data_IF_719288098132
#
_entry.id   IF_719288098132
#
_cell.length_a   1.000
_cell.length_b   1.000
_cell.length_c   1.000
_cell.angle_alpha   90.00
_cell.angle_beta   90.00
_cell.angle_gamma   90.00
#
_symmetry.space_group_name_H-M   'P 1'
#
loop_
_entity.id
_entity.type
_entity.pdbx_description
1 polymer ?
#
# COMPACT_ATOMS: atom_id res chain seq x y z
N UNK A 1 -33.88 2.97 -34.80
CA UNK A 1 -33.47 3.09 -33.17
C UNK A 1 -32.14 1.88 -32.47
N UNK A 2 -31.23 2.88 -32.02
CA UNK A 2 -30.42 1.94 -31.56
C UNK A 2 -30.66 1.65 -30.02
N UNK A 3 -30.35 -0.04 -30.49
CA UNK A 3 -30.81 -0.96 -29.10
C UNK A 3 -29.36 -1.28 -28.56
N UNK A 4 -28.14 0.37 -28.22
CA UNK A 4 -27.45 0.50 -26.98
C UNK A 4 -27.83 0.92 -25.74
N UNK A 5 -28.06 0.15 -25.03
CA UNK A 5 -28.56 0.21 -23.63
C UNK A 5 -27.53 0.59 -22.68
N UNK A 6 -25.86 0.53 -23.23
CA UNK A 6 -24.81 0.97 -22.65
C UNK A 6 -24.43 2.21 -21.76
N UNK A 7 -24.40 2.13 -20.51
CA UNK A 7 -24.13 3.36 -19.72
C UNK A 7 -22.55 3.33 -19.25
N UNK A 8 -21.70 4.18 -19.23
CA UNK A 8 -20.56 3.98 -18.49
C UNK A 8 -20.32 5.57 -17.58
N UNK A 9 -20.91 5.07 -16.45
CA UNK A 9 -20.69 6.12 -15.16
C UNK A 9 -19.47 6.61 -14.77
N UNK A 10 -18.86 7.81 -14.73
CA UNK A 10 -17.43 8.08 -14.24
C UNK A 10 -16.82 7.51 -13.05
N UNK A 11 -15.92 6.74 -13.14
CA UNK A 11 -15.82 6.57 -11.79
C UNK A 11 -14.68 7.62 -10.82
N UNK A 12 -15.49 7.37 -9.03
CA UNK A 12 -14.80 8.54 -8.41
C UNK A 12 -13.51 8.92 -8.41
N UNK A 13 -13.00 10.49 -8.80
CA UNK A 13 -11.93 10.60 -8.40
C UNK A 13 -11.18 11.08 -7.12
N UNK A 14 -10.53 10.34 -6.15
CA UNK A 14 -10.39 10.93 -5.38
C UNK A 14 -8.78 11.28 -4.66
N UNK A 15 -7.96 11.41 -6.02
CA UNK A 15 -6.41 12.10 -6.03
C UNK A 15 -6.88 13.53 -5.55
N UNK A 16 -5.98 13.95 -4.41
CA UNK A 16 -5.84 15.05 -4.05
C UNK A 16 -5.21 15.98 -5.05
N UNK A 17 -5.55 17.27 -5.28
CA UNK A 17 -4.47 18.07 -6.42
C UNK A 17 -3.56 18.96 -6.16
N UNK A 18 -2.62 17.65 -5.00
CA UNK A 18 -1.53 18.78 -4.13
C UNK A 18 -0.82 19.56 -4.56
N UNK A 19 -0.37 19.54 -6.22
CA UNK A 19 0.60 20.37 -7.31
C UNK A 19 0.20 22.00 -6.92
N UNK A 20 -1.13 22.15 -6.89
CA UNK A 20 -1.66 23.28 -6.35
C UNK A 20 -1.27 23.84 -5.61
N UNK A 21 -1.09 23.30 -4.50
CA UNK A 21 -1.13 23.93 -2.76
C UNK A 21 1.07 23.98 -3.14
N UNK A 22 1.46 25.31 -2.30
CA UNK A 22 2.86 25.42 -2.02
C UNK A 22 2.84 25.99 -0.77
N UNK A 23 2.38 26.11 0.45
CA UNK A 23 1.92 26.99 1.45
C UNK A 23 3.94 26.87 1.84
N UNK A 24 4.61 27.94 2.41
CA UNK A 24 5.96 28.32 2.03
C UNK A 24 5.83 28.69 3.89
N UNK A 25 4.95 29.80 4.32
CA UNK A 25 5.65 30.50 5.65
C UNK A 25 4.99 29.58 7.14
N UNK A 26 5.01 29.70 8.24
CA UNK A 26 4.02 29.11 9.10
C UNK A 26 3.12 29.09 9.24
N UNK A 27 2.88 30.48 8.99
CA UNK A 27 1.33 30.98 8.94
C UNK A 27 0.36 30.25 8.24
N UNK A 28 0.87 30.22 6.75
CA UNK A 28 0.30 29.75 5.39
C UNK A 28 0.42 27.98 5.49
N UNK A 29 1.21 27.73 6.15
CA UNK A 29 1.26 26.20 6.93
C UNK A 29 -0.13 25.77 7.89
N UNK A 30 -0.29 26.77 8.87
CA UNK A 30 -1.53 26.49 9.57
C UNK A 30 -2.62 26.97 9.33
N UNK A 31 -3.06 28.01 8.56
CA UNK A 31 -3.85 28.07 7.14
C UNK A 31 -4.57 26.99 6.83
N UNK A 32 -3.82 26.56 6.05
CA UNK A 32 -3.84 25.34 5.24
C UNK A 32 -3.68 23.78 5.98
N UNK A 33 -3.14 23.70 7.17
CA UNK A 33 -3.76 22.50 7.84
C UNK A 33 -4.94 22.61 8.49
N UNK A 34 -5.39 23.57 8.88
CA UNK A 34 -7.05 23.74 9.37
C UNK A 34 -7.80 24.27 8.11
N UNK A 35 -7.86 24.38 6.92
CA UNK A 35 -8.12 24.88 5.59
C UNK A 35 -9.46 23.03 5.61
N UNK A 36 -10.72 23.51 5.17
CA UNK A 36 -11.87 22.67 4.93
C UNK A 36 -11.47 21.35 3.89
N UNK A 37 -10.47 21.76 2.66
CA UNK A 37 -9.73 20.73 1.82
C UNK A 37 -8.90 20.06 2.73
N UNK A 38 -8.33 20.64 3.64
CA UNK A 38 -6.98 19.59 4.40
C UNK A 38 -8.18 18.71 5.28
N UNK A 39 -9.17 19.06 5.85
CA UNK A 39 -10.31 18.21 6.63
C UNK A 39 -10.65 16.84 6.07
N UNK A 40 -11.16 17.17 4.94
CA UNK A 40 -11.55 15.79 4.02
C UNK A 40 -10.65 14.91 4.15
N UNK A 41 -9.41 15.29 3.65
CA UNK A 41 -8.61 14.30 3.83
C UNK A 41 -8.00 13.63 4.86
N UNK A 42 -7.85 15.03 6.56
CA UNK A 42 -8.13 14.09 7.84
C UNK A 42 -9.16 12.83 8.21
N UNK A 43 -10.56 13.20 7.51
CA UNK A 43 -11.60 12.43 7.72
C UNK A 43 -11.53 10.93 7.12
N UNK A 44 -11.01 11.22 5.82
CA UNK A 44 -10.47 9.80 5.59
C UNK A 44 -9.71 9.28 5.72
N UNK A 45 -8.80 9.83 6.42
CA UNK A 45 -7.33 8.82 6.93
C UNK A 45 -8.19 8.14 8.55
N UNK A 46 -8.44 9.19 8.81
CA UNK A 46 -9.24 8.24 10.25
C UNK A 46 -10.44 7.61 9.87
N UNK A 47 -11.05 7.16 8.71
CA UNK A 47 -11.98 6.24 8.18
C UNK A 47 -10.85 4.88 7.65
N UNK A 48 -10.31 5.25 6.89
CA UNK A 48 -8.99 4.15 6.89
C UNK A 48 -8.78 3.64 8.10
N UNK A 49 -7.87 4.44 9.40
CA UNK A 49 -7.47 3.78 10.36
C UNK A 49 -8.68 2.70 11.11
N UNK A 50 -9.95 3.50 11.05
CA UNK A 50 -11.16 2.28 11.12
C UNK A 50 -11.10 1.35 10.45
N UNK A 51 -11.12 1.07 9.31
CA UNK A 51 -11.26 0.26 8.20
C UNK A 51 -10.04 -0.93 8.67
N UNK A 52 -8.98 -0.38 8.50
CA UNK A 52 -8.00 -1.14 8.97
C UNK A 52 -7.66 -2.20 10.20
N UNK A 53 -8.18 -1.10 11.17
CA UNK A 53 -8.87 -1.77 12.72
C UNK A 53 -9.44 -2.51 12.61
N UNK A 54 -10.46 -2.63 12.11
CA UNK A 54 -11.65 -3.74 11.78
C UNK A 54 -11.19 -4.94 11.38
N UNK A 55 -10.18 -4.83 10.78
CA UNK A 55 -10.09 -5.96 9.59
C UNK A 55 -8.55 -6.38 10.11
N UNK A 56 -8.69 -5.75 11.74
CA UNK A 56 -7.06 -6.54 12.25
C UNK A 56 -5.53 -6.64 11.75
N UNK A 57 -5.57 -5.25 10.62
CA UNK A 57 -4.39 -4.69 10.17
C UNK A 57 -3.38 -4.33 10.54
N UNK A 58 -4.19 -3.43 11.75
CA UNK A 58 -3.37 -2.79 12.52
C UNK A 58 -3.22 -3.51 14.19
N UNK A 59 -2.18 -3.47 15.22
CA UNK A 59 -2.38 -3.87 16.11
C UNK A 59 -1.95 -3.18 17.55
N UNK A 60 -2.61 -2.38 18.36
CA UNK A 60 -2.43 -1.45 19.53
C UNK A 60 -2.11 -0.20 18.45
N UNK A 61 -1.19 0.15 18.61
CA UNK A 61 -0.49 1.88 18.16
C UNK A 61 0.07 1.32 16.99
N UNK A 62 0.32 0.05 16.49
CA UNK A 62 1.18 0.22 15.26
C UNK A 62 0.58 0.25 14.31
N UNK A 63 1.33 0.76 13.16
CA UNK A 63 0.97 0.58 11.37
C UNK A 63 1.20 2.47 11.03
N UNK A 64 0.93 2.67 10.33
CA UNK A 64 0.88 4.14 10.01
C UNK A 64 0.50 4.66 8.59
N UNK A 65 -0.52 5.84 8.06
CA UNK A 65 -0.93 6.71 6.91
C UNK A 65 -0.33 7.65 7.02
N UNK A 66 0.38 8.17 5.35
CA UNK A 66 0.45 9.21 5.13
C UNK A 66 -0.52 9.79 3.56
N UNK A 67 -0.31 10.80 3.09
CA UNK A 67 -0.83 11.27 2.39
C UNK A 67 -0.25 12.68 2.21
N UNK A 68 0.04 12.44 0.67
CA UNK A 68 0.89 14.12 0.38
C UNK A 68 -0.54 15.33 -0.09
N UNK A 69 0.35 16.38 0.19
CA UNK A 69 -1.07 17.54 -0.14
C UNK A 69 -0.92 18.68 -0.36
N UNK A 70 0.35 18.88 -0.27
CA UNK A 70 1.18 20.38 -1.12
C UNK A 70 2.84 19.53 -1.56
N UNK A 71 3.47 20.03 -2.46
CA UNK A 71 5.25 19.91 -3.42
C UNK A 71 5.68 19.69 -2.16
N UNK A 72 5.67 20.43 -0.94
CA UNK A 72 6.53 19.72 0.03
C UNK A 72 5.97 19.50 1.59
N UNK A 73 4.92 19.21 1.34
CA UNK A 73 4.05 18.60 2.63
C UNK A 73 3.14 17.40 2.15
N UNK A 74 2.96 16.76 3.53
CA UNK A 74 2.43 15.66 3.83
C UNK A 74 1.79 15.15 5.18
N UNK A 75 0.33 15.02 4.92
CA UNK A 75 -0.16 14.75 6.35
C UNK A 75 0.60 13.13 6.63
N UNK A 76 0.31 12.80 8.12
CA UNK A 76 0.21 11.77 8.45
C UNK A 76 -0.03 11.57 9.58
N UNK A 77 -0.20 9.67 10.02
CA UNK A 77 -0.48 9.46 11.54
C UNK A 77 0.34 9.86 12.71
N UNK A 78 -0.05 10.51 13.84
CA UNK A 78 0.55 9.97 15.00
C UNK A 78 1.57 8.58 15.35
N UNK A 79 2.63 9.17 16.39
CA UNK A 79 3.18 7.99 16.99
C UNK A 79 1.94 7.39 18.33
N UNK A 80 1.95 6.08 18.50
CA UNK A 80 1.65 5.92 20.26
C UNK A 80 0.05 5.75 20.00
N UNK A 81 -0.37 6.10 18.59
CA UNK A 81 -2.00 6.24 18.69
C UNK A 81 -2.67 5.08 18.21
N UNK A 82 -3.56 4.32 18.57
CA UNK A 82 -4.52 3.23 17.62
C UNK A 82 -4.87 3.70 15.95
N UNK A 83 -4.84 3.46 14.84
CA UNK A 83 -5.58 3.78 13.81
C UNK A 83 -7.04 3.91 13.82
N UNK A 84 -7.79 2.83 14.48
CA UNK A 84 -8.91 2.46 14.55
C UNK A 84 -9.88 3.87 15.61
N UNK A 85 -8.83 4.74 16.29
CA UNK A 85 -9.58 5.93 17.25
C UNK A 85 -8.91 7.00 16.80
N UNK A 86 -8.10 7.21 16.10
CA UNK A 86 -7.26 8.64 15.03
C UNK A 86 -8.59 9.06 14.90
N UNK A 87 -8.82 10.68 15.46
CA UNK A 87 -9.52 11.85 15.31
C UNK A 87 -9.07 12.71 14.20
N UNK A 88 -9.50 13.81 14.21
CA UNK A 88 -9.14 14.63 12.77
C UNK A 88 -7.82 15.71 13.67
N UNK A 89 -7.85 15.64 14.93
CA UNK A 89 -6.99 16.90 15.26
C UNK A 89 -5.78 15.73 15.87
N UNK A 90 -5.74 14.30 15.89
CA UNK A 90 -4.22 14.28 16.48
C UNK A 90 -3.84 13.80 15.19
N UNK A 91 -4.23 14.08 13.75
CA UNK A 91 -3.38 14.17 12.25
C UNK A 91 -2.12 14.71 12.29
N UNK A 92 -1.07 14.71 11.98
CA UNK A 92 0.21 15.36 12.14
C UNK A 92 0.30 15.81 10.53
N UNK A 93 1.24 16.90 10.15
CA UNK A 93 1.33 17.43 9.11
C UNK A 93 3.36 17.70 9.29
N UNK A 94 3.47 17.23 8.12
CA UNK A 94 5.52 17.11 8.03
C UNK A 94 5.90 17.33 6.74
N UNK A 95 7.33 18.39 6.80
CA UNK A 95 7.34 18.58 5.90
C UNK A 95 8.46 16.99 4.57
N UNK A 96 8.58 17.40 2.95
CA UNK A 96 9.46 16.28 2.40
C UNK A 96 11.05 15.88 3.60
N UNK A 97 11.29 16.01 4.33
CA UNK A 97 12.48 15.90 4.93
C UNK A 97 11.85 15.48 6.69
N UNK A 98 10.72 14.83 6.58
CA UNK A 98 10.26 14.03 8.08
C UNK A 98 10.00 15.02 9.24
N UNK A 99 10.27 16.54 8.88
CA UNK A 99 10.07 17.53 9.78
C UNK A 99 8.64 18.12 10.63
N UNK A 100 7.85 17.75 11.35
CA UNK A 100 6.28 18.26 11.71
C UNK A 100 6.51 20.01 11.90
N UNK A 101 5.23 20.10 10.96
CA UNK A 101 5.45 21.35 10.66
C UNK A 101 4.07 22.07 11.15
N UNK A 102 2.61 20.90 11.16
CA UNK A 102 1.63 21.25 12.24
C UNK A 102 1.44 20.12 12.99
N UNK A 103 0.00 20.49 13.50
CA UNK A 103 -0.25 19.01 14.93
C UNK A 103 0.23 18.91 16.31
N UNK A 104 -0.46 18.58 17.00
CA UNK A 104 -0.53 18.80 18.59
C UNK A 104 0.24 17.71 19.02
N UNK A 105 -0.03 16.34 18.00
CA UNK A 105 0.53 14.84 18.46
C UNK A 105 2.28 15.11 17.82
N UNK A 106 3.02 14.08 18.60
CA UNK A 106 3.96 13.70 17.66
C UNK A 106 3.90 13.25 16.35
N UNK A 107 4.45 13.17 15.21
CA UNK A 107 4.33 12.29 14.22
C UNK A 107 5.09 10.55 14.23
N UNK A 108 4.62 10.13 13.44
CA UNK A 108 5.05 8.86 13.38
C UNK A 108 6.55 9.34 12.41
N UNK A 109 7.90 8.13 13.15
CA UNK A 109 9.32 8.15 12.87
C UNK A 109 9.45 7.38 11.38
N UNK A 110 8.47 6.45 11.17
CA UNK A 110 8.19 5.75 9.97
C UNK A 110 7.54 6.73 8.52
N UNK A 111 7.24 8.12 8.80
CA UNK A 111 7.31 8.28 7.62
C UNK A 111 8.05 8.93 7.39
N UNK A 112 9.60 8.53 7.33
CA UNK A 112 10.43 8.58 6.39
C UNK A 112 10.64 7.20 5.26
N UNK A 113 9.98 6.28 5.68
CA UNK A 113 9.59 5.48 5.05
C UNK A 113 8.83 5.36 3.79
N UNK A 114 7.55 6.09 4.24
CA UNK A 114 6.27 6.40 3.04
C UNK A 114 7.34 7.69 2.38
N UNK A 115 7.73 8.70 2.91
CA UNK A 115 8.32 9.73 1.66
C UNK A 115 9.60 9.17 1.28
N UNK A 116 10.46 8.50 1.54
CA UNK A 116 11.26 7.67 0.36
C UNK A 116 10.53 6.53 -0.48
N UNK A 117 9.42 5.97 -0.07
CA UNK A 117 8.49 5.33 -1.19
C UNK A 117 8.39 6.52 -2.44
N UNK A 118 7.47 7.73 -1.77
CA UNK A 118 6.39 8.65 -2.30
C UNK A 118 7.68 9.36 -3.80
N UNK A 119 9.04 9.42 -3.10
CA UNK A 119 10.47 9.82 -3.70
C UNK A 119 10.51 8.67 -4.82
N UNK A 120 10.90 7.81 -4.67
CA UNK A 120 11.22 6.77 -5.22
C UNK A 120 10.35 6.35 -6.71
N UNK A 121 8.83 6.15 -6.16
CA UNK A 121 7.79 5.65 -7.02
C UNK A 121 6.80 6.56 -7.73
N UNK A 122 6.48 8.14 -7.05
CA UNK A 122 6.07 9.16 -7.84
C UNK A 122 4.27 8.84 -6.53
N UNK A 123 4.36 7.64 -6.00
CA UNK A 123 3.07 7.57 -5.06
C UNK A 123 2.80 9.09 -4.40
N UNK A 124 1.47 8.94 -3.80
CA UNK A 124 0.69 10.19 -3.02
C UNK A 124 0.31 10.15 -1.69
N UNK A 125 -0.11 8.40 -1.56
CA UNK A 125 -0.38 8.23 0.02
C UNK A 125 -0.14 6.74 -0.14
N UNK A 126 0.48 6.29 1.39
CA UNK A 126 1.07 5.57 1.96
C UNK A 126 0.25 4.80 3.08
N UNK A 127 -0.15 3.68 2.91
CA UNK A 127 -0.54 2.73 4.16
C UNK A 127 1.06 1.78 4.68
N UNK A 128 1.22 1.78 5.86
CA UNK A 128 2.51 0.41 6.48
C UNK A 128 1.02 0.02 7.34
N UNK A 129 1.15 -1.13 7.76
CA UNK A 129 0.72 -2.10 8.58
C UNK A 129 0.53 -3.90 9.12
N UNK A 130 0.46 -4.58 9.33
CA UNK A 130 0.75 -5.60 10.62
C UNK A 130 -0.06 -6.72 9.75
N UNK A 131 -1.06 -6.45 8.42
CA UNK A 131 -1.55 -8.00 7.92
C UNK A 131 -1.68 -9.16 8.76
N UNK A 132 -1.88 -10.40 9.64
CA UNK A 132 -2.08 -10.92 10.26
C UNK A 132 -1.18 -12.74 9.11
N UNK A 133 -2.27 -12.21 7.58
CA UNK A 133 -1.75 -13.77 6.78
C UNK A 133 -0.52 -13.19 5.50
N UNK A 134 -0.67 -11.57 5.93
CA UNK A 134 0.85 -11.42 4.78
C UNK A 134 2.16 -11.76 6.03
N UNK A 135 2.10 -11.33 7.21
CA UNK A 135 3.10 -11.57 8.71
C UNK A 135 3.12 -12.84 8.06
N UNK A 136 2.40 -13.61 8.13
CA UNK A 136 2.70 -15.32 8.22
C UNK A 136 3.49 -15.59 7.19
N UNK A 137 3.32 -15.44 6.33
CA UNK A 137 4.40 -15.45 4.83
C UNK A 137 5.68 -14.41 5.22
N UNK A 138 5.96 -13.61 5.83
CA UNK A 138 7.32 -12.89 6.01
C UNK A 138 7.66 -13.82 6.98
N UNK A 139 7.06 -14.03 8.32
CA UNK A 139 7.71 -14.61 9.68
C UNK A 139 8.07 -16.21 8.98
N UNK A 140 7.74 -17.21 7.77
CA UNK A 140 8.72 -17.75 6.98
C UNK A 140 9.33 -18.07 6.25
N UNK A 141 9.69 -16.72 6.11
CA UNK A 141 10.94 -16.11 5.11
C UNK A 141 10.21 -16.14 3.57
N UNK A 142 8.79 -16.39 3.86
CA UNK A 142 8.30 -16.13 2.19
C UNK A 142 7.39 -14.75 2.04
N UNK A 143 7.08 -15.22 0.75
CA UNK A 143 6.18 -14.25 -0.39
C UNK A 143 5.14 -15.02 -0.58
N UNK A 144 4.00 -14.57 -0.97
CA UNK A 144 2.46 -15.48 -1.26
C UNK A 144 2.44 -16.15 -2.83
N UNK A 145 3.19 -16.93 -3.64
CA UNK A 145 3.02 -17.18 -4.86
C UNK A 145 2.34 -16.67 -6.16
N UNK A 146 2.84 -16.29 -7.53
CA UNK A 146 2.21 -15.65 -8.45
C UNK A 146 0.99 -16.46 -8.64
N UNK A 147 0.00 -16.14 -9.66
CA UNK A 147 -0.25 -16.34 -11.32
C UNK A 147 -1.69 -17.43 -10.20
N UNK A 148 -1.85 -17.45 -9.49
CA UNK A 148 -3.28 -18.58 -8.20
C UNK A 148 -4.44 -17.18 -8.44
N UNK A 149 -4.54 -16.08 -8.32
CA UNK A 149 -5.61 -15.09 -8.28
C UNK A 149 -5.38 -13.92 -9.15
N UNK A 150 -6.49 -13.67 -10.13
CA UNK A 150 -6.13 -12.45 -11.13
C UNK A 150 -6.56 -11.47 -9.78
N UNK A 151 -7.01 -11.23 -8.92
CA UNK A 151 -7.01 -9.91 -8.62
C UNK A 151 -5.75 -9.36 -7.79
N UNK A 152 -4.50 -10.37 -7.35
CA UNK A 152 -3.42 -10.35 -7.24
C UNK A 152 -2.34 -10.44 -7.79
N UNK A 153 -2.52 -10.32 -8.92
CA UNK A 153 -1.60 -10.82 -10.56
C UNK A 153 -1.73 -9.23 -10.79
N UNK A 154 -3.00 -8.63 -10.99
CA UNK A 154 -3.59 -7.48 -11.96
C UNK A 154 -3.15 -6.28 -11.02
N UNK A 155 -3.70 -6.30 -9.98
CA UNK A 155 -3.92 -5.29 -8.85
C UNK A 155 -2.25 -5.23 -7.74
N UNK A 156 -1.72 -6.24 -7.67
CA UNK A 156 -0.84 -5.79 -6.36
C UNK A 156 0.38 -5.69 -7.12
N UNK A 157 0.74 -6.54 -8.54
CA UNK A 157 1.63 -7.29 -9.51
C UNK A 157 2.69 -8.13 -8.79
N UNK A 158 4.09 -7.76 -8.95
CA UNK A 158 5.12 -8.69 -8.47
C UNK A 158 4.97 -8.01 -6.90
N UNK A 159 5.14 -9.37 -5.69
CA UNK A 159 5.53 -8.49 -4.70
C UNK A 159 6.50 -8.73 -3.72
N UNK A 160 7.71 -7.46 -3.84
CA UNK A 160 8.73 -7.57 -3.23
C UNK A 160 9.27 -7.56 -2.15
N UNK A 161 10.05 -8.80 -1.71
CA UNK A 161 10.39 -8.12 -0.35
C UNK A 161 11.78 -7.24 -0.12
N UNK A 162 11.71 -6.63 0.93
CA UNK A 162 12.68 -5.11 1.01
C UNK A 162 13.48 -6.39 2.20
N UNK A 163 14.67 -6.00 2.34
CA UNK A 163 14.94 -6.63 3.38
C UNK A 163 15.15 -5.90 4.99
N UNK A 164 15.35 -6.58 6.10
CA UNK A 164 15.10 -6.78 7.29
C UNK A 164 16.14 -5.35 7.53
N UNK A 165 15.55 -3.90 7.98
CA UNK A 165 15.72 -3.21 8.98
C UNK A 165 15.42 -2.37 9.81
N UNK A 166 15.93 -1.90 10.39
CA UNK A 166 14.89 -1.62 12.27
C UNK A 166 14.03 -0.09 11.76
N UNK A 167 12.84 -0.37 12.34
CA UNK A 167 11.53 0.47 12.16
C UNK A 167 12.28 1.95 12.45
N UNK A 168 11.62 2.62 11.56
CA UNK A 168 11.55 3.75 11.47
C UNK A 168 13.50 4.63 11.37
N UNK A 169 13.88 3.65 10.78
CA UNK A 169 15.64 3.77 10.31
C UNK A 169 15.59 4.14 9.13
N UNK A 170 17.19 4.94 8.79
CA UNK A 170 17.20 4.96 6.76
C UNK A 170 17.51 3.76 6.11
N UNK A 171 18.20 2.76 6.64
CA UNK A 171 18.33 1.44 6.13
C UNK A 171 16.54 1.05 5.24
N UNK A 172 15.64 1.02 6.42
CA UNK A 172 14.23 0.74 6.14
C UNK A 172 13.98 1.31 4.93
N UNK A 173 14.04 2.35 5.72
CA UNK A 173 13.44 3.93 4.17
C UNK A 173 13.99 3.45 2.87
N UNK A 174 15.59 3.30 2.63
CA UNK A 174 16.01 2.79 1.37
C UNK A 174 15.60 1.31 0.60
N UNK A 175 15.75 0.64 1.86
CA UNK A 175 15.32 -0.85 1.22
C UNK A 175 13.44 -0.86 0.74
N UNK A 176 12.75 -0.53 1.54
CA UNK A 176 11.61 -0.17 0.38
C UNK A 176 11.52 0.56 -0.19
N UNK A 177 12.08 1.98 -0.67
CA UNK A 177 12.36 2.67 -1.61
C UNK A 177 13.05 1.80 -3.29
N UNK A 178 13.84 0.79 -2.91
CA UNK A 178 14.25 0.19 -3.91
C UNK A 178 13.23 -1.06 -4.23
N UNK A 179 12.79 -1.57 -3.17
CA UNK A 179 12.09 -2.86 -3.64
C UNK A 179 10.50 -2.18 -4.06
N UNK A 180 10.08 -0.62 -3.92
CA UNK A 180 8.89 0.15 -4.10
C UNK A 180 9.05 -0.13 -5.98
N UNK A 181 10.31 0.30 -6.41
CA UNK A 181 10.59 0.24 -8.20
C UNK A 181 10.08 -1.45 -8.79
N UNK A 182 9.64 -2.03 -8.25
CA UNK A 182 9.32 -3.49 -8.65
C UNK A 182 7.78 -3.52 -8.54
N UNK A 183 7.13 -2.84 -7.41
CA UNK A 183 5.60 -2.60 -7.21
C UNK A 183 5.36 -1.90 -5.93
N UNK A 184 4.44 -1.15 -5.76
CA UNK A 184 3.96 -0.16 -5.20
C UNK A 184 3.34 -0.98 -3.56
N UNK A 185 3.21 -2.24 -3.89
CA UNK A 185 3.21 -3.02 -2.74
C UNK A 185 4.10 -4.06 -1.88
N UNK A 186 4.63 -3.69 -0.81
CA UNK A 186 6.06 -3.80 -0.39
C UNK A 186 5.75 -4.73 0.49
N UNK A 187 6.59 -5.88 0.43
CA UNK A 187 6.57 -6.87 2.21
C UNK A 187 7.67 -6.59 2.40
N UNK A 188 7.51 -6.55 3.97
CA UNK A 188 8.95 -5.90 5.07
C UNK A 188 9.06 -7.11 5.69
N UNK A 189 10.39 -7.58 5.31
CA UNK A 189 11.14 -8.98 5.92
C UNK A 189 11.20 -8.90 7.72
N UNK A 190 10.44 -9.78 8.36
CA UNK A 190 10.05 -9.50 9.67
C UNK A 190 9.61 -8.65 10.08
N UNK A 191 8.74 -7.41 9.46
CA UNK A 191 7.75 -6.26 10.05
C UNK A 191 6.33 -6.20 9.58
N UNK A 192 6.30 -6.28 8.33
CA UNK A 192 4.99 -5.82 8.12
C UNK A 192 4.57 -5.64 6.20
N UNK A 193 3.78 -5.12 5.97
CA UNK A 193 3.47 -4.68 4.52
C UNK A 193 3.36 -2.88 4.55
N UNK A 194 4.04 -2.21 3.54
CA UNK A 194 4.11 -1.05 2.85
C UNK A 194 3.26 -1.07 1.54
N UNK A 195 2.40 -0.36 1.44
CA UNK A 195 1.35 0.25 0.46
C UNK A 195 1.27 1.43 -0.06
N UNK A 196 1.80 1.75 -1.57
CA UNK A 196 1.17 3.28 -2.35
C UNK A 196 0.44 3.49 -3.65
N UNK A 197 0.04 4.57 -3.50
CA UNK A 197 -0.86 4.60 -4.68
C UNK A 197 -1.30 6.26 -4.46
N UNK A 198 -2.06 6.34 -5.44
CA UNK A 198 -2.36 7.67 -5.87
C UNK A 198 -3.64 8.38 -4.88
N UNK A 199 -4.14 7.70 -3.95
CA UNK A 199 -4.63 8.09 -3.05
C UNK A 199 -4.89 7.03 -1.78
N UNK A 200 -5.14 7.72 -0.55
CA UNK A 200 -5.54 6.71 0.49
C UNK A 200 -6.18 5.69 0.30
N UNK A 201 -7.44 5.70 -0.06
CA UNK A 201 -8.42 4.37 -0.43
C UNK A 201 -7.61 3.60 -1.09
N UNK A 202 -7.48 3.81 -2.53
CA UNK A 202 -6.24 3.05 -2.82
C UNK A 202 -5.21 2.55 -2.80
N UNK A 203 -4.37 2.68 -2.09
CA UNK A 203 -3.15 1.60 -1.13
C UNK A 203 -4.13 1.13 0.12
N UNK A 204 -5.36 1.07 0.50
CA UNK A 204 -5.89 0.59 1.55
C UNK A 204 -6.41 -0.84 0.64
N UNK A 205 -7.19 -0.64 -0.48
CA UNK A 205 -7.46 -1.69 -0.93
C UNK A 205 -6.39 -2.77 -1.84
N UNK A 206 -5.19 -2.35 -2.06
CA UNK A 206 -4.06 -3.04 -1.58
C UNK A 206 -3.14 -3.68 -0.62
N UNK A 207 -3.78 -3.29 0.17
CA UNK A 207 -3.61 -3.78 1.85
C UNK A 207 -4.25 -4.82 1.95
N UNK A 208 -5.50 -4.59 1.76
CA UNK A 208 -6.87 -5.61 1.76
C UNK A 208 -6.83 -6.95 0.56
N UNK A 209 -6.41 -6.40 -0.51
CA UNK A 209 -6.20 -7.57 -1.07
C UNK A 209 -4.98 -8.49 -1.31
N UNK A 210 -3.80 -7.81 -0.55
CA UNK A 210 -2.66 -8.61 -0.37
C UNK A 210 -2.98 -9.45 0.97
N UNK A 211 -3.55 -9.07 1.79
CA UNK A 211 -3.55 -10.10 3.29
C UNK A 211 -5.15 -11.20 2.98
N UNK A 212 -5.97 -10.54 1.92
CA UNK A 212 -6.48 -11.36 1.56
C UNK A 212 -6.51 -12.54 0.45
N UNK A 213 -5.34 -12.27 -0.38
CA UNK A 213 -4.70 -13.49 -1.16
C UNK A 213 -3.77 -14.13 -0.43
N UNK A 214 -3.11 -13.76 0.61
CA UNK A 214 -2.06 -14.25 1.42
C UNK A 214 -3.39 -15.65 2.38
N UNK A 215 -4.30 -14.99 2.64
CA UNK A 215 -5.07 -15.95 3.37
C UNK A 215 -5.97 -16.95 2.73
N UNK A 216 -6.25 -16.70 1.21
CA UNK A 216 -6.72 -17.94 0.14
C UNK A 216 -5.39 -18.56 0.35
N UNK A 217 -4.33 -18.14 -0.05
CA UNK A 217 -3.02 -19.18 -0.07
C UNK A 217 -2.92 -20.11 1.01
N UNK A 218 -3.02 -19.14 2.17
CA UNK A 218 -2.64 -20.56 3.38
C UNK A 218 -3.61 -21.35 3.67
N UNK A 219 -4.89 -21.22 3.53
CA UNK A 219 -6.29 -21.82 3.80
C UNK A 219 -6.03 -22.86 2.92
N UNK A 220 -5.60 -22.78 1.52
CA UNK A 220 -5.33 -23.69 0.26
C UNK A 220 -4.60 -24.54 0.42
N UNK A 221 -3.35 -24.23 0.77
CA UNK A 221 -2.25 -25.25 1.57
C UNK A 221 -2.86 -25.88 2.46
N UNK A 222 -3.74 -25.94 3.53
CA UNK A 222 -4.17 -26.55 4.80
C UNK A 222 -4.69 -27.85 3.85
N UNK A 223 -5.08 -28.15 2.63
CA UNK A 223 -5.73 -29.30 1.63
C UNK A 223 -4.43 -30.30 1.28
N UNK A 224 -3.06 -29.85 1.72
CA UNK A 224 -1.53 -30.43 1.27
C UNK A 224 -1.88 -30.99 0.06
N UNK A 225 -2.20 -30.40 -1.14
CA UNK A 225 -2.71 -30.46 -2.77
C UNK A 225 -1.50 -29.69 -3.48
N UNK A 226 -1.00 -29.57 -4.32
CA UNK A 226 -0.63 -28.82 -5.33
C UNK A 226 -1.40 -27.47 -4.75
N UNK A 227 -0.89 -26.36 -5.10
CA UNK A 227 -1.70 -25.48 -5.78
C UNK A 227 -1.74 -25.12 -7.06
N UNK A 228 -2.86 -24.72 -7.96
CA UNK A 228 -2.93 -24.53 -9.25
C UNK A 228 -2.51 -22.66 -9.44
N UNK A 229 -1.46 -23.05 -10.44
CA UNK A 229 -1.16 -21.76 -11.30
C UNK A 229 -1.61 -21.45 -12.51
N UNK A 230 -1.56 -20.34 -13.45
CA UNK A 230 -1.91 -20.39 -14.63
C UNK A 230 -0.60 -20.64 -15.40
N UNK A 231 -0.43 -21.23 -16.65
CA UNK A 231 0.38 -20.78 -17.22
C UNK A 231 1.17 -19.49 -17.88
N UNK A 232 2.11 -19.10 -18.32
CA UNK A 232 2.56 -17.94 -19.12
C UNK A 232 2.00 -17.37 -19.80
N UNK A 233 1.47 -18.01 -20.45
CA UNK A 233 -0.03 -17.28 -21.07
C UNK A 233 -0.93 -16.61 -20.26
N UNK A 234 -1.21 -17.06 -19.53
CA UNK A 234 -2.38 -16.62 -18.18
C UNK A 234 -2.18 -15.46 -17.56
N UNK A 235 -0.79 -15.93 -16.98
CA UNK A 235 -0.16 -14.92 -16.70
C UNK A 235 0.33 -13.30 -17.58
N UNK A 236 0.70 -13.68 -18.91
CA UNK A 236 0.87 -12.63 -19.68
C UNK A 236 -0.67 -12.10 -19.74
N UNK A 237 -2.01 -12.19 -19.95
CA UNK A 237 -3.38 -11.85 -19.91
C UNK A 237 -3.29 -11.10 -18.47
N UNK A 238 -2.76 -11.43 -17.46
CA UNK A 238 -3.26 -10.44 -15.84
C UNK A 238 -2.18 -9.39 -15.99
N UNK A 239 -1.06 -9.40 -16.47
CA UNK A 239 -0.25 -8.29 -16.77
C UNK A 239 -1.01 -6.92 -17.93
N UNK A 240 -1.56 -7.51 -19.26
CA UNK A 240 -1.82 -7.27 -19.76
C UNK A 240 -2.98 -6.26 -19.54
N UNK A 241 -3.95 -6.68 -18.51
CA UNK A 241 -5.08 -5.93 -17.68
C UNK A 241 -4.38 -5.04 -17.02
N UNK A 242 -3.62 -5.51 -16.27
CA UNK A 242 -2.99 -4.28 -14.64
C UNK A 242 -2.45 -3.16 -16.38
N UNK A 243 -1.82 -3.19 -17.21
CA UNK A 243 -1.32 -2.12 -17.71
C UNK A 243 -2.22 -1.43 -18.92
N UNK A 244 -3.78 -2.30 -18.91
CA UNK A 244 -4.69 -1.27 -19.94
C UNK A 244 -5.36 -0.39 -18.50
N UNK A 245 -5.50 -0.66 -17.42
CA UNK A 245 -5.80 -0.15 -16.33
C UNK A 245 -4.90 0.77 -15.72
N UNK A 246 -3.70 0.90 -16.47
CA UNK A 246 -2.73 2.22 -16.09
C UNK A 246 -1.76 1.99 -15.33
N UNK A 247 -1.72 0.46 -14.30
CA UNK A 247 -0.74 0.37 -13.55
C UNK A 247 0.34 -0.32 -14.53
N UNK A 248 1.64 0.23 -13.32
CA UNK A 248 2.86 -0.09 -14.00
C UNK A 248 3.60 -1.64 -13.96
N UNK A 249 4.10 -2.01 -15.15
CA UNK A 249 4.68 -3.58 -15.67
C UNK A 249 5.68 -3.46 -15.95
N UNK A 250 7.02 -3.93 -14.84
CA UNK A 250 8.14 -3.96 -15.20
C UNK A 250 9.02 -4.81 -15.98
N UNK A 251 9.35 -3.90 -16.88
CA UNK A 251 10.10 -4.95 -18.15
C UNK A 251 10.29 -6.60 -17.33
N UNK A 252 10.25 -7.46 -18.12
CA UNK A 252 10.82 -8.41 -17.42
C UNK A 252 10.31 -8.86 -16.23
N UNK A 253 9.27 -8.50 -15.55
CA UNK A 253 9.17 -8.97 -14.70
C UNK A 253 8.92 -10.02 -14.04
N UNK A 254 9.88 -10.57 -12.98
CA UNK A 254 10.02 -11.87 -12.78
C UNK A 254 8.82 -12.12 -11.91
N UNK A 255 8.23 -13.69 -12.51
CA UNK A 255 7.35 -14.82 -11.73
C UNK A 255 8.25 -15.28 -10.32
N UNK A 256 7.42 -15.03 -9.79
CA UNK A 256 7.98 -15.05 -8.15
C UNK A 256 7.54 -16.36 -8.02
N UNK A 257 8.62 -17.53 -7.20
CA UNK A 257 7.91 -19.00 -6.83
C UNK A 257 6.99 -19.95 -8.06
N UNK A 258 8.06 -20.05 -9.14
CA UNK A 258 7.63 -20.91 -10.22
C UNK A 258 7.37 -22.04 -10.01
N UNK A 259 8.00 -22.85 -9.34
CA UNK A 259 8.48 -24.02 -8.94
C UNK A 259 7.52 -25.09 -8.01
N UNK A 260 8.49 -24.27 -6.28
CA UNK A 260 8.05 -24.77 -5.60
C UNK A 260 7.20 -23.47 -4.28
N UNK A 261 6.69 -23.75 -3.22
CA UNK A 261 5.68 -23.04 -2.08
C UNK A 261 5.98 -23.92 -0.87
N UNK A 262 6.34 -23.21 0.23
CA UNK A 262 6.50 -23.92 1.12
C UNK A 262 6.62 -25.69 1.32
N UNK A 263 7.86 -25.71 -0.08
CA UNK A 263 8.00 -27.15 0.15
C UNK A 263 6.89 -28.06 -0.90
N UNK A 264 6.18 -27.52 -1.37
CA UNK A 264 5.30 -28.81 -2.60
C UNK A 264 5.79 -27.45 -3.60
N UNK A 265 5.68 -28.83 -4.84
CA UNK A 265 5.87 -28.31 -6.23
C UNK A 265 4.01 -27.73 -6.65
N UNK A 266 4.42 -26.59 -7.26
CA UNK A 266 3.14 -25.86 -7.80
C UNK A 266 2.50 -26.65 -8.78
N UNK A 267 1.65 -26.97 -9.37
CA UNK A 267 0.45 -27.77 -10.36
C UNK A 267 0.78 -26.32 -11.32
N UNK A 268 0.61 -27.14 -12.41
CA UNK A 268 0.70 -26.09 -13.60
C UNK A 268 -0.31 -26.33 -14.81
N UNK A 269 -1.74 -25.18 -14.41
CA UNK A 269 -2.25 -25.01 -15.37
C UNK A 269 -1.93 -25.34 -17.28
N UNK A 270 -2.95 -26.29 -18.06
CA UNK A 270 -2.54 -26.31 -19.40
C UNK A 270 -2.54 -24.89 -20.09
N UNK A 271 -2.71 -24.09 -19.35
CA UNK A 271 -2.51 -22.60 -19.93
C UNK A 271 -2.55 -21.34 -19.12
#
# INVERSE_FOLDING_TARGET
MSEDWSISPPLPDKVFPWEKYNPVTREEVNEFFHSPEILVIKERMCDIGRRLWNREYVDGNGGNISVRVAQNLLLCSPTLCSKGFMTVEDICMVDMDARQKAGIRPSTSEVKTHIAMMKSVGVNACIHAHPPHCNAFLFAGQVPPSGINPEADIFLGHIPLAPYGTPGSLETARAVAEAARQSTVVFMENHGVITGARDVEEAEWFMENADAYCRMVLMAGLHKAPLNQVGPEGVADFLAIRKSIGYAVPDNQPLYNTETYAGYKLGKSGK
#
